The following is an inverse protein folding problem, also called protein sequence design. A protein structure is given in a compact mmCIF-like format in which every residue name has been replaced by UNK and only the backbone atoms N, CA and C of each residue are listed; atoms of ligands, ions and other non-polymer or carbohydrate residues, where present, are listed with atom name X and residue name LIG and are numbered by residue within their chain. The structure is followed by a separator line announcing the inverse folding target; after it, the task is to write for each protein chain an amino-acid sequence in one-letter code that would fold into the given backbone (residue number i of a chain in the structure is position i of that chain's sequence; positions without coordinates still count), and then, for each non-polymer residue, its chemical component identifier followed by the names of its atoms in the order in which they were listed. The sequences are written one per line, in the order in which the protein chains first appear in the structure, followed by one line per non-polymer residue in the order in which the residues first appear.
data_IF_319242079949
#
_entry.id   IF_319242079949
#
_cell.length_a   1.000
_cell.length_b   1.000
_cell.length_c   1.000
_cell.angle_alpha   90.00
_cell.angle_beta   90.00
_cell.angle_gamma   90.00
#
_symmetry.space_group_name_H-M   'P 1'
#
loop_
_entity.id
_entity.type
_entity.pdbx_description
1 polymer ?
#
# COMPACT_ATOMS: atom_id res chain seq x y z
N UNK A 1 -3.56 3.31 23.55
CA UNK A 1 -4.87 3.89 22.06
C UNK A 1 -4.43 3.74 20.84
N UNK A 2 -4.66 1.93 20.62
CA UNK A 2 -4.62 2.02 18.98
C UNK A 2 -5.57 3.09 18.41
N UNK A 3 -4.78 4.05 17.58
CA UNK A 3 -5.50 4.90 16.52
C UNK A 3 -6.08 3.99 15.29
N UNK A 4 -7.13 4.18 15.32
CA UNK A 4 -8.60 3.56 13.95
C UNK A 4 -7.56 3.39 13.00
N UNK A 5 -7.32 2.12 12.92
CA UNK A 5 -6.22 1.81 11.32
C UNK A 5 -7.61 1.79 10.39
N UNK A 6 -6.81 3.06 9.54
CA UNK A 6 -7.97 2.72 8.09
C UNK A 6 -8.22 2.02 7.67
N UNK A 7 -6.72 1.05 7.85
CA UNK A 7 -6.87 -0.57 7.23
C UNK A 7 -7.28 -1.74 8.10
N UNK A 8 -7.84 -2.47 7.30
CA UNK A 8 -8.32 -3.65 7.94
C UNK A 8 -7.33 -4.25 8.59
N UNK A 9 -7.80 -5.70 9.75
CA UNK A 9 -6.95 -6.27 9.77
C UNK A 9 -6.22 -7.41 8.97
N UNK A 10 -6.37 -7.81 8.12
CA UNK A 10 -6.13 -8.26 6.82
C UNK A 10 -5.05 -7.90 6.25
N UNK A 11 -5.06 -5.94 6.01
CA UNK A 11 -4.17 -5.49 5.39
C UNK A 11 -3.10 -4.96 6.54
N UNK A 12 -3.25 -4.93 7.77
CA UNK A 12 -2.15 -4.64 8.71
C UNK A 12 -1.09 -5.97 8.25
N UNK A 13 -1.77 -7.38 8.66
CA UNK A 13 -1.15 -8.51 8.22
C UNK A 13 -0.52 -8.65 7.20
N UNK A 14 -1.41 -8.60 5.87
CA UNK A 14 -0.01 -8.07 5.28
C UNK A 14 0.61 -7.24 5.49
N UNK A 15 1.06 -5.84 5.30
CA UNK A 15 1.77 -5.30 5.52
C UNK A 15 3.43 -5.67 6.71
N UNK A 16 2.68 -6.67 7.70
CA UNK A 16 3.60 -7.28 8.44
C UNK A 16 4.65 -8.44 7.98
N UNK A 17 3.58 -9.15 7.07
CA UNK A 17 4.49 -10.18 5.67
C UNK A 17 6.07 -9.67 4.82
N UNK A 18 5.57 -8.28 4.95
CA UNK A 18 7.26 -7.18 4.24
C UNK A 18 8.17 -6.44 5.21
N UNK A 19 7.77 -6.75 6.94
CA UNK A 19 8.43 -6.35 7.82
C UNK A 19 10.05 -6.28 7.04
N UNK A 20 10.18 -7.47 7.00
CA UNK A 20 12.00 -8.05 7.15
C UNK A 20 12.57 -7.27 5.69
N UNK A 21 11.50 -7.68 4.84
CA UNK A 21 11.95 -7.08 3.57
C UNK A 21 12.50 -5.82 3.26
N UNK A 22 11.58 -4.68 4.37
CA UNK A 22 11.28 -3.15 4.37
C UNK A 22 12.77 -2.92 5.12
N UNK A 23 13.30 -3.87 5.77
CA UNK A 23 14.42 -3.45 7.01
C UNK A 23 15.35 -3.73 5.73
N UNK A 24 15.67 -4.90 5.16
CA UNK A 24 16.86 -5.14 4.47
C UNK A 24 16.92 -4.18 3.32
N UNK A 25 16.25 -3.26 2.83
CA UNK A 25 16.21 -2.30 1.97
C UNK A 25 16.09 -0.67 2.41
N UNK A 26 15.73 -0.72 3.89
CA UNK A 26 15.81 -0.23 4.83
C UNK A 26 17.97 0.22 5.03
N UNK A 27 18.56 -1.00 5.33
CA UNK A 27 20.15 -1.42 5.59
C UNK A 27 20.35 -0.84 4.14
N UNK A 28 20.08 -1.37 2.82
CA UNK A 28 20.83 -0.76 1.86
C UNK A 28 20.79 0.48 1.56
N UNK A 29 19.91 1.22 2.01
CA UNK A 29 19.40 2.53 1.46
C UNK A 29 18.62 3.08 0.72
N UNK A 30 18.06 1.56 -0.03
CA UNK A 30 17.26 1.36 -1.58
C UNK A 30 16.38 0.92 -1.55
N UNK A 31 14.88 1.73 -1.82
CA UNK A 31 13.45 1.01 -1.65
C UNK A 31 13.35 0.87 -3.01
N UNK A 32 13.98 0.98 -3.92
CA UNK A 32 13.24 0.90 -5.71
C UNK A 32 12.87 -0.53 -6.10
N UNK A 33 13.86 -1.64 -5.54
CA UNK A 33 13.49 -3.16 -5.35
C UNK A 33 12.38 -3.09 -4.38
N UNK A 34 11.58 -2.41 -3.71
CA UNK A 34 10.83 -2.97 -2.18
C UNK A 34 9.63 -2.68 -3.16
N UNK A 35 9.54 -1.39 -3.43
CA UNK A 35 8.00 -0.26 -3.39
C UNK A 35 7.15 -1.44 -4.45
N UNK A 36 7.58 -0.87 -6.16
CA UNK A 36 7.03 -1.43 -7.04
C UNK A 36 6.09 -3.19 -6.82
N UNK A 37 6.96 -3.71 -6.63
CA UNK A 37 6.34 -4.99 -6.19
C UNK A 37 5.28 -5.13 -5.05
N UNK A 38 5.48 -4.41 -4.08
CA UNK A 38 4.63 -4.28 -2.79
C UNK A 38 3.37 -3.53 -3.09
N UNK A 39 3.90 -2.42 -4.09
CA UNK A 39 2.14 -1.77 -4.55
C UNK A 39 1.81 -2.79 -5.54
N UNK A 40 2.43 -3.52 -6.41
CA UNK A 40 1.79 -4.53 -7.58
C UNK A 40 0.87 -5.59 -6.54
N UNK A 41 1.81 -5.93 -5.51
CA UNK A 41 0.67 -6.91 -4.76
C UNK A 41 -0.28 -6.39 -3.89
N UNK A 42 -0.56 -5.37 -3.33
CA UNK A 42 -1.39 -4.43 -2.79
C UNK A 42 -2.33 -4.33 -3.63
N UNK A 43 -2.12 -4.16 -4.84
CA UNK A 43 -3.37 -3.65 -5.93
C UNK A 43 -4.04 -4.74 -6.23
N UNK A 44 -3.37 -5.86 -6.15
CA UNK A 44 -4.29 -7.51 -6.93
C UNK A 44 -5.02 -7.89 -5.46
N UNK A 45 -4.86 -7.51 -4.64
CA UNK A 45 -5.78 -7.69 -3.27
C UNK A 45 -6.73 -7.16 -3.12
N UNK A 46 -6.53 -5.31 -3.36
CA UNK A 46 -7.58 -3.57 -3.00
C UNK A 46 -7.02 -3.54 -3.99
N UNK A 47 -7.55 -3.75 -4.96
CA UNK A 47 -7.66 -2.40 -6.09
C UNK A 47 -8.11 -0.89 -5.92
N UNK A 48 -7.81 -0.34 -6.14
CA UNK A 48 -8.41 1.32 -5.88
C UNK A 48 -9.31 1.71 -6.19
N UNK A 49 -10.08 1.04 -7.33
CA UNK A 49 -11.25 1.37 -8.17
C UNK A 49 -12.18 0.44 -7.03
N UNK A 50 -11.79 -0.56 -6.51
CA UNK A 50 -13.21 -0.66 -5.42
C UNK A 50 -13.68 0.17 -4.22
N UNK A 51 -12.29 0.97 -4.09
CA UNK A 51 -12.80 1.73 -2.77
C UNK A 51 -13.19 3.31 -3.73
N UNK A 52 -12.55 3.86 -5.12
CA UNK A 52 -13.44 4.55 -5.31
C UNK A 52 -14.65 4.76 -6.19
N UNK A 53 -14.79 3.71 -6.79
CA UNK A 53 -16.19 2.92 -8.24
C UNK A 53 -16.88 2.00 -7.82
N UNK A 54 -17.20 2.47 -6.08
CA UNK A 54 -18.61 1.99 -5.51
C UNK A 54 -19.20 1.17 -6.61
N UNK A 55 -19.72 1.83 -7.22
CA UNK A 55 -21.21 1.43 -8.33
C UNK A 55 -20.50 0.79 -9.38
N UNK A 56 -19.49 0.76 -9.69
CA UNK A 56 -18.93 0.57 -11.24
C UNK A 56 -18.68 -1.39 -10.91
N UNK A 57 -19.23 -2.38 -11.99
CA UNK A 57 -18.27 -3.52 -11.69
C UNK A 57 -16.95 -3.31 -12.34
N UNK A 58 -16.52 -4.17 -11.86
CA UNK A 58 -14.73 -4.01 -12.11
C UNK A 58 -14.60 -4.84 -13.37
N UNK A 59 -15.50 -5.72 -14.39
CA UNK A 59 -15.60 -6.25 -15.62
C UNK A 59 -15.81 -4.59 -16.49
N UNK A 60 -16.31 -3.68 -16.40
CA UNK A 60 -16.41 -2.41 -17.01
C UNK A 60 -15.08 -1.42 -16.89
N UNK A 61 -15.26 -1.23 -18.56
CA UNK A 61 -14.66 -0.71 -19.51
C UNK A 61 -14.25 1.00 -18.51
N UNK A 62 -13.53 1.48 -17.80
CA UNK A 62 -13.22 2.85 -17.16
C UNK A 62 -13.11 3.63 -18.04
N UNK A 63 -13.92 4.83 -18.05
CA UNK A 63 -13.84 6.48 -18.88
C UNK A 63 -12.84 6.54 -18.12
N UNK A 64 -12.21 7.69 -18.86
CA UNK A 64 -11.19 8.72 -18.79
C UNK A 64 -11.19 9.27 -17.56
N UNK A 65 -12.39 9.60 -17.33
CA UNK A 65 -12.56 10.44 -15.47
C UNK A 65 -11.84 9.58 -14.77
N UNK A 66 -12.47 8.26 -15.03
CA UNK A 66 -12.96 7.75 -14.00
C UNK A 66 -11.18 6.86 -13.69
N UNK A 67 -10.39 6.76 -14.41
CA UNK A 67 -9.21 6.39 -15.25
C UNK A 67 -8.61 7.04 -13.76
N UNK A 68 -8.45 8.72 -14.24
CA UNK A 68 -8.28 9.72 -13.38
C UNK A 68 -8.56 9.69 -12.23
N UNK A 69 -9.38 9.32 -11.40
CA UNK A 69 -10.12 9.24 -10.17
C UNK A 69 -9.05 7.91 -9.79
N UNK A 70 -9.47 7.20 -10.00
CA UNK A 70 -8.57 5.33 -9.77
C UNK A 70 -6.71 5.97 -9.58
N UNK A 71 -6.51 6.51 -10.56
CA UNK A 71 -5.06 7.07 -10.70
C UNK A 71 -4.82 7.74 -9.17
N UNK A 72 -5.64 8.60 -9.22
CA UNK A 72 -5.50 9.65 -7.66
C UNK A 72 -5.61 8.57 -6.41
N UNK A 73 -6.61 7.77 -6.23
CA UNK A 73 -6.54 7.01 -5.30
C UNK A 73 -6.07 6.20 -4.93
N UNK A 74 -5.04 5.18 -6.34
CA UNK A 74 -3.79 4.81 -6.08
C UNK A 74 -2.80 5.67 -5.37
N UNK A 75 -2.68 6.56 -5.95
CA UNK A 75 -1.03 7.62 -5.52
C UNK A 75 -1.78 7.64 -4.04
N UNK A 76 -2.86 8.29 -3.85
CA UNK A 76 -2.89 8.48 -2.24
C UNK A 76 -2.64 7.32 -1.17
N UNK A 77 -3.27 6.03 -1.83
CA UNK A 77 -2.74 4.75 -1.43
C UNK A 77 -1.39 4.31 -1.28
N UNK A 78 -1.03 4.91 -1.90
CA UNK A 78 0.71 4.59 -2.06
C UNK A 78 1.45 5.47 -0.91
N UNK A 79 0.85 6.93 -1.11
CA UNK A 79 1.64 8.23 0.00
C UNK A 79 1.56 6.82 1.44
N UNK A 80 -0.28 6.97 1.71
CA UNK A 80 -0.30 6.29 3.18
C UNK A 80 0.35 5.20 3.20
N UNK A 81 0.53 3.78 2.27
CA UNK A 81 1.36 2.82 2.92
C UNK A 81 2.88 3.02 2.99
N UNK A 82 3.45 3.79 2.59
CA UNK A 82 4.83 4.12 2.35
C UNK A 82 4.50 5.27 3.98
N UNK A 83 4.07 6.21 4.76
CA UNK A 83 4.32 6.66 5.59
C UNK A 83 3.91 5.88 6.86
N UNK A 84 2.96 4.90 6.80
CA UNK A 84 2.52 3.90 7.33
C UNK A 84 3.85 2.68 7.82
N UNK A 85 4.36 2.11 6.33
CA UNK A 85 5.77 1.56 6.74
C UNK A 85 6.48 1.92 7.31
N UNK A 86 6.79 3.47 7.26
CA UNK A 86 7.89 4.20 7.97
C UNK A 86 7.33 4.07 9.66
N UNK A 87 6.39 4.93 10.19
CA UNK A 87 6.15 4.94 10.70
C UNK A 87 6.03 3.58 11.98
N UNK A 88 5.69 2.30 11.32
CA UNK A 88 5.75 1.33 12.07
C UNK A 88 7.00 0.75 12.24
N UNK A 89 7.56 0.65 11.08
CA UNK A 89 9.19 0.26 10.99
C UNK A 89 10.32 1.55 10.90
N UNK A 90 10.29 2.11 10.93
CA UNK A 90 11.04 3.32 10.75
C UNK A 90 11.88 3.44 11.61
N UNK A 91 11.53 3.29 13.09
CA UNK A 91 12.30 3.14 14.35
C UNK A 91 12.64 1.74 15.04
N UNK A 92 12.58 0.84 13.81
CA UNK A 92 12.75 -1.19 13.58
C UNK A 92 14.30 -0.83 13.88
N UNK A 93 15.22 -1.42 14.94
CA UNK A 93 16.19 -1.59 14.37
C UNK A 93 16.34 -2.44 13.51
N UNK A 94 17.84 -2.07 12.53
CA UNK A 94 17.76 -3.03 11.45
C UNK A 94 18.72 -4.03 11.96
N UNK A 95 18.38 -5.02 12.69
CA UNK A 95 18.94 -6.17 12.96
C UNK A 95 20.14 -6.02 14.64
N UNK A 96 20.17 -7.12 14.86
CA UNK A 96 21.24 -7.22 16.24
C UNK A 96 22.08 -7.91 15.10
#
# INVERSE_FOLDING_TARGET
MALPSWLSKEQQEFILTYHEQYLECKKKGNFMSFWPPFFEKWKEKWPACVSVLKDVPLDQILTEPQLEEVAKARDTIHKWLTAKLRNDFGNSKVGC
#
